data_IF_396847057405
#
_entry.id   IF_396847057405
#
_cell.length_a   1.000
_cell.length_b   1.000
_cell.length_c   1.000
_cell.angle_alpha   90.00
_cell.angle_beta   90.00
_cell.angle_gamma   90.00
#
_symmetry.space_group_name_H-M   'P 1'
#
loop_
_entity.id
_entity.type
_entity.pdbx_description
1 polymer ?
#
# COMPACT_ATOMS: atom_id res chain seq x y z
N UNK A 1 -10.53 -23.54 -16.81
CA UNK A 1 -10.10 -22.47 -15.70
C UNK A 1 -10.54 -21.22 -16.63
N UNK A 2 -10.96 -20.16 -16.12
CA UNK A 2 -11.14 -18.93 -16.92
C UNK A 2 -9.80 -17.93 -16.68
N UNK A 3 -9.76 -17.69 -17.88
CA UNK A 3 -8.37 -16.39 -17.38
C UNK A 3 -7.82 -15.76 -16.71
N UNK A 4 -9.27 -15.12 -15.95
CA UNK A 4 -9.32 -13.86 -14.97
C UNK A 4 -8.71 -14.71 -13.78
N UNK A 5 -9.64 -16.15 -13.21
CA UNK A 5 -9.11 -17.19 -12.40
C UNK A 5 -7.78 -17.54 -12.26
N UNK A 6 -6.96 -17.70 -13.25
CA UNK A 6 -5.94 -18.13 -12.98
C UNK A 6 -5.09 -17.39 -12.92
N UNK A 7 -5.26 -16.21 -13.00
CA UNK A 7 -4.27 -14.63 -13.39
C UNK A 7 -4.45 -14.26 -11.09
N UNK A 8 -5.42 -14.10 -10.79
CA UNK A 8 -5.62 -14.28 -9.70
C UNK A 8 -5.93 -15.27 -8.50
N UNK A 9 -5.96 -16.55 -9.11
CA UNK A 9 -5.45 -17.83 -7.89
C UNK A 9 -3.68 -17.74 -7.87
N UNK A 10 -3.22 -17.64 -9.02
CA UNK A 10 -1.61 -17.50 -9.33
C UNK A 10 -0.91 -16.55 -8.63
N UNK A 11 -1.43 -15.03 -8.77
CA UNK A 11 -0.63 -13.94 -7.89
C UNK A 11 -0.93 -14.28 -6.37
N UNK A 12 -2.48 -14.25 -5.71
CA UNK A 12 -2.59 -14.65 -4.60
C UNK A 12 -1.66 -15.35 -3.85
N UNK A 13 -1.48 -16.71 -4.56
CA UNK A 13 -0.50 -18.11 -4.03
C UNK A 13 0.98 -17.60 -3.89
N UNK A 14 1.05 -17.02 -5.08
CA UNK A 14 2.60 -16.89 -5.06
C UNK A 14 3.04 -15.38 -3.77
N UNK A 15 2.60 -14.57 -3.70
CA UNK A 15 2.42 -13.38 -2.77
C UNK A 15 2.66 -13.64 -1.14
N UNK A 16 1.33 -15.00 -1.01
CA UNK A 16 1.32 -15.74 0.25
C UNK A 16 2.73 -16.63 0.57
N UNK A 17 3.35 -17.20 -0.45
CA UNK A 17 4.10 -18.14 -0.20
C UNK A 17 5.62 -17.27 -0.26
N UNK A 18 5.62 -16.39 -0.80
CA UNK A 18 6.99 -15.64 -1.00
C UNK A 18 7.06 -14.66 1.01
N UNK A 19 5.62 -14.47 1.19
CA UNK A 19 6.17 -13.92 2.91
C UNK A 19 5.87 -14.92 3.77
N UNK A 20 5.23 -15.93 3.37
CA UNK A 20 5.61 -16.94 4.42
C UNK A 20 6.85 -17.76 4.67
N UNK A 21 7.37 -17.93 3.30
CA UNK A 21 8.88 -18.40 3.12
C UNK A 21 9.87 -17.17 3.96
N UNK A 22 9.34 -15.75 3.81
CA UNK A 22 10.13 -15.15 4.37
C UNK A 22 9.79 -14.73 6.02
N UNK A 23 9.11 -15.12 6.23
CA UNK A 23 8.89 -14.96 7.61
C UNK A 23 8.96 -16.44 8.59
N UNK A 24 9.53 -17.91 7.97
CA UNK A 24 10.03 -19.14 8.05
C UNK A 24 11.49 -18.66 8.41
N UNK A 25 12.05 -18.38 7.19
CA UNK A 25 13.63 -17.98 6.96
C UNK A 25 14.04 -17.30 8.27
N UNK A 26 13.37 -16.24 8.45
CA UNK A 26 14.10 -14.91 8.88
C UNK A 26 14.34 -15.00 10.76
N UNK A 27 15.11 -15.18 11.25
CA UNK A 27 15.16 -15.32 12.81
C UNK A 27 14.86 -13.82 13.02
N UNK A 28 14.12 -13.19 13.98
CA UNK A 28 13.39 -12.48 14.50
C UNK A 28 13.92 -12.77 16.20
N UNK A 29 15.03 -11.51 16.97
CA UNK A 29 14.70 -11.14 17.89
C UNK A 29 14.44 -10.45 18.12
N UNK A 30 13.56 -9.95 18.91
CA UNK A 30 12.41 -8.62 19.06
C UNK A 30 13.36 -7.91 20.41
N UNK A 31 13.46 -6.88 19.96
CA UNK A 31 13.74 -5.78 20.96
C UNK A 31 13.22 -4.67 21.42
N UNK A 32 12.92 -4.07 22.04
CA UNK A 32 12.31 -2.95 22.63
C UNK A 32 12.41 -2.04 21.56
N UNK A 33 13.90 -1.33 21.35
CA UNK A 33 14.42 -0.37 20.62
C UNK A 33 14.28 -1.25 19.19
N UNK A 34 14.56 -1.93 19.01
CA UNK A 34 14.40 -2.65 17.40
C UNK A 34 12.40 -2.56 17.12
N UNK A 35 11.93 -2.74 17.76
CA UNK A 35 10.24 -1.82 17.54
C UNK A 35 9.86 -0.48 17.56
N UNK A 36 10.94 -0.38 18.23
CA UNK A 36 10.47 0.90 18.26
C UNK A 36 10.31 1.85 16.76
N UNK A 37 9.43 2.98 16.39
CA UNK A 37 9.33 4.10 15.62
C UNK A 37 11.26 4.62 14.62
N UNK A 38 11.36 4.32 14.03
CA UNK A 38 12.74 5.13 13.31
C UNK A 38 12.99 6.19 13.43
N UNK A 39 13.00 7.05 13.35
CA UNK A 39 13.47 8.70 13.28
C UNK A 39 15.03 9.27 12.92
N UNK A 40 15.82 8.88 11.78
CA UNK A 40 16.80 8.74 12.41
C UNK A 40 18.10 8.92 13.24
N UNK A 41 17.53 7.73 13.86
CA UNK A 41 18.26 7.56 15.26
C UNK A 41 18.04 9.00 16.90
N UNK A 42 16.72 9.16 16.48
CA UNK A 42 16.26 10.35 17.19
C UNK A 42 14.79 9.82 17.76
N UNK A 43 14.15 10.13 18.91
CA UNK A 43 13.09 9.35 19.58
C UNK A 43 11.83 10.29 18.80
N UNK A 44 10.69 9.80 18.74
CA UNK A 44 9.76 10.05 17.67
C UNK A 44 9.38 11.24 19.16
N UNK A 45 9.44 11.89 18.32
CA UNK A 45 8.58 13.77 18.65
C UNK A 45 7.00 13.65 18.09
N UNK A 46 6.21 13.25 19.27
CA UNK A 46 4.77 13.26 18.85
C UNK A 46 4.67 12.08 17.71
N UNK A 47 3.26 12.35 17.28
CA UNK A 47 2.57 11.23 16.12
C UNK A 47 3.31 11.62 14.82
N UNK A 48 3.28 10.32 14.13
CA UNK A 48 3.79 10.35 12.40
C UNK A 48 2.84 10.99 11.93
N UNK A 49 1.87 11.71 12.22
CA UNK A 49 0.91 12.29 11.37
C UNK A 49 1.09 13.84 11.10
N UNK A 50 1.35 13.59 9.88
CA UNK A 50 2.17 15.50 9.48
C UNK A 50 0.69 15.94 9.25
N UNK A 51 0.47 17.59 9.39
CA UNK A 51 -0.63 18.10 8.84
C UNK A 51 -0.72 17.89 7.06
N UNK A 52 -1.22 17.69 6.78
CA UNK A 52 -1.56 17.25 5.21
C UNK A 52 -1.49 18.48 4.21
N UNK A 53 -0.72 18.94 3.56
CA UNK A 53 -0.78 19.67 2.33
C UNK A 53 -2.01 19.71 1.35
N UNK A 54 -3.20 20.88 1.33
CA UNK A 54 -4.09 21.23 0.66
C UNK A 54 -3.95 20.81 -0.50
N UNK A 55 -2.42 20.76 -1.35
CA UNK A 55 -2.34 20.67 -2.87
C UNK A 55 -2.18 19.31 -3.04
N UNK A 56 -2.36 18.39 -2.55
CA UNK A 56 -1.92 17.22 -2.53
C UNK A 56 -3.78 16.24 -2.43
N UNK A 57 -4.42 17.21 -1.43
CA UNK A 57 -5.64 17.29 -1.29
C UNK A 57 -6.91 17.08 -3.05
N UNK A 58 -6.35 18.34 -3.08
CA UNK A 58 -6.74 18.97 -4.63
C UNK A 58 -6.78 18.48 -5.84
N UNK A 59 -5.22 17.58 -5.64
CA UNK A 59 -5.26 16.82 -6.76
C UNK A 59 -5.84 15.36 -6.33
N UNK A 60 -5.95 14.75 -5.77
CA UNK A 60 -7.09 13.61 -5.07
C UNK A 60 -8.30 13.96 -5.61
N UNK A 61 -8.82 15.20 -5.57
CA UNK A 61 -10.14 15.68 -5.92
C UNK A 61 -10.50 15.73 -7.29
N UNK A 62 -9.22 16.39 -7.85
CA UNK A 62 -9.50 16.40 -9.54
C UNK A 62 -8.97 15.01 -9.97
N UNK A 63 -8.38 14.08 -9.63
CA UNK A 63 -8.63 12.78 -10.23
C UNK A 63 -10.12 12.11 -9.55
N UNK A 64 -10.27 11.85 -8.62
CA UNK A 64 -12.21 11.47 -8.31
C UNK A 64 -13.22 12.16 -10.00
N UNK A 65 -12.75 13.79 -9.74
CA UNK A 65 -13.41 14.10 -10.36
C UNK A 65 -13.54 13.72 -11.89
N UNK A 66 -11.78 13.67 -12.68
CA UNK A 66 -11.84 13.11 -13.85
C UNK A 66 -12.07 11.73 -14.19
N UNK A 67 -11.62 10.99 -13.36
CA UNK A 67 -12.18 9.43 -13.27
C UNK A 67 -13.67 9.45 -13.96
N UNK A 68 -14.54 9.92 -12.86
CA UNK A 68 -16.04 10.11 -13.05
C UNK A 68 -16.57 10.61 -14.60
N UNK A 69 -16.11 11.37 -14.72
CA UNK A 69 -15.82 12.13 -16.36
C UNK A 69 -15.76 10.79 -17.35
N UNK A 70 -14.34 10.36 -17.12
CA UNK A 70 -13.61 9.09 -17.76
C UNK A 70 -14.55 8.28 -17.87
N UNK A 71 -15.69 7.45 -16.96
CA UNK A 71 -16.31 6.80 -16.75
C UNK A 71 -17.32 6.74 -17.66
N UNK A 72 -18.00 7.69 -17.33
CA UNK A 72 -19.35 8.84 -18.68
C UNK A 72 -18.83 8.78 -19.78
N UNK A 73 -17.61 8.55 -20.39
CA UNK A 73 -17.54 9.03 -21.77
C UNK A 73 -17.05 7.21 -22.42
N UNK A 74 -16.46 6.65 -21.56
CA UNK A 74 -16.45 5.26 -21.67
C UNK A 74 -17.46 4.53 -22.66
N UNK A 75 -18.71 4.76 -22.60
CA UNK A 75 -20.01 3.76 -23.61
C UNK A 75 -19.61 4.77 -25.04
N UNK A 76 -19.05 5.63 -25.09
CA UNK A 76 -19.18 6.50 -26.30
C UNK A 76 -18.14 5.95 -27.29
N UNK A 77 -18.57 5.54 -28.50
CA UNK A 77 -17.53 4.36 -29.25
C UNK A 77 -16.67 5.23 -30.02
#
# INVERSE_FOLDING_TARGET
INIILFILTLSLTLSILLTALNFRLTQTTPDSEKLSPYKCGFDPLGSARLPFSICFFLVAILFLLLDSEMALLLPLP
#
